data_IF_266437018786
#
_entry.id   IF_266437018786
#
_cell.length_a   1.000
_cell.length_b   1.000
_cell.length_c   1.000
_cell.angle_alpha   90.00
_cell.angle_beta   90.00
_cell.angle_gamma   90.00
#
_symmetry.space_group_name_H-M   'P 1'
#
loop_
_entity.id
_entity.type
_entity.pdbx_description
1 polymer ?
#
# COMPACT_ATOMS: atom_id res chain seq x y z
N UNK A 1 -5.34 15.11 29.80
CA UNK A 1 -6.67 14.29 29.15
C UNK A 1 -6.07 13.20 28.31
N UNK A 2 -6.43 12.03 28.11
CA UNK A 2 -6.03 11.22 26.99
C UNK A 2 -6.94 12.20 25.73
N UNK A 3 -6.36 11.56 24.87
CA UNK A 3 -6.45 12.25 23.30
C UNK A 3 -8.03 11.15 22.88
N UNK A 4 -9.37 11.45 21.80
CA UNK A 4 -9.88 10.39 21.78
C UNK A 4 -9.10 9.00 21.20
N UNK A 5 -8.15 9.06 20.53
CA UNK A 5 -7.79 8.29 19.78
C UNK A 5 -6.82 7.07 20.63
N UNK A 6 -6.30 7.83 21.16
CA UNK A 6 -5.56 7.30 23.00
C UNK A 6 -6.59 6.54 23.76
N UNK A 7 -7.82 7.23 24.18
CA UNK A 7 -8.45 6.31 24.68
C UNK A 7 -9.67 4.84 24.10
N UNK A 8 -9.70 5.00 22.48
CA UNK A 8 -9.76 3.52 22.10
C UNK A 8 -8.76 2.45 21.78
N UNK A 9 -7.30 3.09 21.64
CA UNK A 9 -6.19 1.85 22.30
C UNK A 9 -6.47 1.13 23.37
N UNK A 10 -6.45 2.24 24.24
CA UNK A 10 -6.49 1.43 25.50
C UNK A 10 -7.68 0.37 25.71
N UNK A 11 -9.24 1.21 25.13
CA UNK A 11 -10.18 0.29 25.27
C UNK A 11 -10.15 -0.98 24.43
N UNK A 12 -9.11 -1.12 23.04
CA UNK A 12 -9.22 -2.39 22.12
C UNK A 12 -8.14 -3.19 23.35
N UNK A 13 -7.06 -2.92 23.62
CA UNK A 13 -6.05 -3.51 24.78
C UNK A 13 -7.05 -4.02 25.58
N UNK A 14 -8.10 -3.56 26.36
CA UNK A 14 -8.60 -4.03 27.14
C UNK A 14 -10.13 -4.76 26.75
N UNK A 15 -10.30 -4.98 25.77
CA UNK A 15 -11.36 -5.93 25.24
C UNK A 15 -10.77 -7.47 24.78
N UNK A 16 -9.25 -6.90 24.26
CA UNK A 16 -8.68 -8.22 23.83
C UNK A 16 -8.50 -8.67 25.58
N UNK A 17 -8.05 -8.26 26.20
CA UNK A 17 -7.82 -9.27 27.79
C UNK A 17 -8.67 -9.91 28.32
N UNK A 18 -9.78 -8.56 28.15
CA UNK A 18 -10.95 -9.46 28.82
C UNK A 18 -11.95 -10.53 28.02
N UNK A 19 -11.92 -10.35 26.91
CA UNK A 19 -12.79 -10.94 25.99
C UNK A 19 -12.01 -12.45 25.53
N UNK A 20 -10.31 -12.42 25.78
CA UNK A 20 -9.55 -13.53 25.07
C UNK A 20 -9.98 -13.41 24.30
N UNK A 21 -9.61 -12.34 23.06
CA UNK A 21 -10.13 -12.56 21.33
C UNK A 21 -8.70 -12.98 21.18
N UNK A 22 -9.04 -14.13 20.22
CA UNK A 22 -8.12 -14.96 19.49
C UNK A 22 -7.82 -14.24 18.27
N UNK A 23 -8.23 -13.81 17.15
CA UNK A 23 -8.31 -13.53 16.24
C UNK A 23 -8.84 -11.88 15.77
N UNK A 24 -8.03 -11.02 15.30
CA UNK A 24 -8.29 -9.63 15.04
C UNK A 24 -7.71 -9.19 13.44
N UNK A 25 -8.67 -8.52 12.76
CA UNK A 25 -8.54 -7.61 11.72
C UNK A 25 -7.98 -6.15 11.89
N UNK A 26 -7.02 -5.91 11.74
CA UNK A 26 -6.73 -4.75 11.57
C UNK A 26 -5.65 -3.96 10.61
N UNK A 27 -5.60 -2.64 10.45
CA UNK A 27 -5.37 -1.98 9.20
C UNK A 27 -3.63 -1.30 9.88
N UNK A 28 -2.69 -1.29 8.97
CA UNK A 28 -1.43 -1.46 9.41
C UNK A 28 -1.00 -0.10 10.39
N UNK A 29 -1.94 1.21 9.73
CA UNK A 29 -1.97 1.70 10.81
C UNK A 29 -2.60 2.08 12.53
N UNK A 30 -3.90 1.16 11.98
CA UNK A 30 -3.91 0.65 13.72
C UNK A 30 -2.81 0.00 14.64
N UNK A 31 -2.39 -1.22 13.63
CA UNK A 31 -1.29 -1.58 14.50
C UNK A 31 -0.05 -0.85 14.62
N UNK A 32 0.15 0.21 14.25
CA UNK A 32 1.21 0.64 14.73
C UNK A 32 0.91 1.92 15.54
N UNK A 33 0.19 2.26 15.68
CA UNK A 33 -0.45 3.48 16.92
C UNK A 33 -0.88 2.44 18.23
N UNK A 34 -0.86 0.94 18.24
CA UNK A 34 -1.20 -0.06 19.30
C UNK A 34 0.57 -0.35 19.40
N UNK A 35 1.22 -0.63 18.42
CA UNK A 35 2.56 -0.47 19.04
C UNK A 35 3.09 0.71 19.64
N UNK A 36 3.00 1.95 19.43
CA UNK A 36 3.01 3.15 20.07
C UNK A 36 2.82 3.50 21.02
N UNK A 37 1.72 2.78 21.14
CA UNK A 37 1.05 2.93 23.11
C UNK A 37 2.11 2.74 23.94
N UNK A 38 2.36 3.65 24.81
CA UNK A 38 3.15 3.43 26.27
C UNK A 38 2.73 2.36 26.96
N UNK A 39 1.58 1.61 27.40
CA UNK A 39 1.26 0.53 27.64
C UNK A 39 0.96 -1.01 26.79
N UNK A 40 1.61 -0.54 25.45
CA UNK A 40 1.33 -2.13 25.21
C UNK A 40 2.60 -3.13 25.45
N UNK A 41 3.60 -3.20 26.06
CA UNK A 41 4.64 -4.21 26.41
C UNK A 41 3.44 -4.36 27.84
N UNK A 42 2.83 -4.06 28.46
CA UNK A 42 2.27 -4.88 29.89
C UNK A 42 0.91 -5.12 29.43
N UNK A 43 -0.15 -4.77 27.81
CA UNK A 43 -1.36 -5.45 27.82
C UNK A 43 -0.81 -6.47 27.57
N UNK A 44 -2.02 -7.41 28.01
CA UNK A 44 -2.30 -8.92 27.95
C UNK A 44 -3.13 -9.00 26.18
N UNK A 45 -2.02 -9.65 25.55
CA UNK A 45 -2.34 -10.36 23.96
C UNK A 45 -2.38 -12.07 24.07
N UNK A 46 -2.42 -12.68 25.48
CA UNK A 46 -1.88 -14.15 25.13
C UNK A 46 -3.01 -15.10 24.78
N UNK A 47 -4.09 -14.46 24.69
CA UNK A 47 -5.23 -15.18 24.16
C UNK A 47 -5.22 -15.09 22.74
N UNK A 48 -4.46 -14.15 22.11
CA UNK A 48 -4.27 -13.78 20.46
C UNK A 48 -3.59 -14.97 19.70
N UNK A 49 -4.09 -15.66 18.55
CA UNK A 49 -3.34 -16.47 17.81
C UNK A 49 -2.90 -15.90 16.39
N UNK A 50 -4.10 -15.35 16.38
CA UNK A 50 -3.74 -14.52 14.69
C UNK A 50 -3.98 -12.79 14.60
N UNK A 51 -3.02 -11.97 13.95
CA UNK A 51 -3.56 -10.57 13.78
C UNK A 51 -3.59 -11.03 11.95
N UNK A 52 -4.57 -10.76 10.85
CA UNK A 52 -5.09 -10.04 10.03
C UNK A 52 -4.74 -8.84 9.51
N UNK A 53 -3.98 -8.71 8.67
CA UNK A 53 -3.60 -7.56 8.30
C UNK A 53 -3.80 -6.31 6.59
N UNK A 54 -3.86 -6.15 6.25
CA UNK A 54 -4.01 -5.27 4.79
C UNK A 54 -4.37 -4.13 4.63
N UNK A 55 -5.36 -4.29 3.45
CA UNK A 55 -5.99 -2.81 2.78
C UNK A 55 -4.64 -1.83 2.50
N UNK A 56 -3.73 -1.80 3.51
CA UNK A 56 -2.42 -1.09 2.69
C UNK A 56 -1.31 -2.05 3.12
N UNK A 57 0.00 -1.08 2.46
CA UNK A 57 1.08 -2.06 2.54
C UNK A 57 1.73 -1.55 4.08
N UNK A 58 2.76 -2.62 4.65
CA UNK A 58 3.00 -2.79 6.47
C UNK A 58 4.72 -2.76 6.11
N UNK A 59 4.62 -1.09 6.73
CA UNK A 59 6.34 -1.02 6.89
C UNK A 59 6.83 -1.92 7.35
N UNK A 60 7.85 -2.36 6.94
CA UNK A 60 8.43 -3.71 7.22
C UNK A 60 9.72 -3.08 8.93
N UNK A 61 9.60 -2.02 9.50
CA UNK A 61 9.52 -1.37 10.47
C UNK A 61 8.86 -2.22 11.66
N UNK A 62 7.40 -1.90 11.09
CA UNK A 62 6.29 -2.11 12.05
C UNK A 62 5.92 -3.68 12.16
N UNK A 63 6.52 -4.30 11.10
CA UNK A 63 5.86 -5.74 10.75
C UNK A 63 7.00 -6.32 12.03
N UNK A 64 8.49 -5.88 11.95
CA UNK A 64 9.29 -6.52 12.53
C UNK A 64 9.05 -6.64 14.03
N UNK A 65 8.49 -4.92 14.42
CA UNK A 65 7.96 -4.57 15.97
C UNK A 65 7.27 -5.58 16.45
N UNK A 66 6.06 -6.04 15.57
CA UNK A 66 4.75 -6.85 15.88
C UNK A 66 5.57 -8.43 16.30
N UNK A 67 6.42 -8.86 15.32
CA UNK A 67 6.99 -10.09 15.47
C UNK A 67 7.70 -10.24 16.62
N UNK A 68 8.54 -9.11 17.47
CA UNK A 68 9.50 -9.63 18.07
C UNK A 68 8.65 -9.31 19.21
N UNK A 69 7.46 -8.31 19.71
CA UNK A 69 6.69 -7.86 20.65
C UNK A 69 6.10 -9.04 21.02
N UNK A 70 5.44 -9.72 19.85
CA UNK A 70 4.05 -10.86 19.79
C UNK A 70 4.97 -12.36 19.02
N UNK A 71 5.67 -12.50 19.41
CA UNK A 71 6.50 -14.09 18.63
C UNK A 71 5.21 -15.15 18.43
N UNK A 72 4.27 -14.90 19.79
CA UNK A 72 3.29 -16.06 19.41
C UNK A 72 2.11 -16.11 18.82
N UNK A 73 2.15 -14.25 18.28
CA UNK A 73 0.60 -14.78 17.15
C UNK A 73 1.36 -14.60 15.72
N UNK A 74 0.56 -15.15 14.99
CA UNK A 74 0.42 -15.65 13.92
C UNK A 74 0.57 -14.42 12.79
N UNK A 75 1.16 -14.09 12.02
CA UNK A 75 1.05 -12.34 11.24
C UNK A 75 0.06 -13.17 10.20
N UNK A 76 -0.98 -12.50 9.53
CA UNK A 76 -1.64 -12.79 8.33
C UNK A 76 -1.29 -11.43 7.69
N UNK A 77 -0.88 -11.43 6.36
CA UNK A 77 -1.17 -10.46 5.20
C UNK A 77 -2.38 -10.88 4.35
N UNK A 78 -3.24 -10.09 4.38
CA UNK A 78 -4.26 -10.11 2.87
C UNK A 78 -4.43 -8.79 2.04
N UNK A 79 -4.34 -9.44 1.18
CA UNK A 79 -4.50 -8.29 -0.19
C UNK A 79 -5.91 -8.52 -1.09
N UNK A 80 -6.54 -7.52 -1.51
CA UNK A 80 -7.38 -7.71 -1.88
C UNK A 80 -8.53 -6.34 -2.04
N UNK A 81 -9.57 -6.36 -2.23
CA UNK A 81 -10.31 -5.08 -2.81
C UNK A 81 -11.75 -5.75 -2.64
N UNK A 82 -12.98 -4.49 -1.90
CA UNK A 82 -14.30 -5.15 -1.72
C UNK A 82 -14.93 -5.84 -3.16
N UNK A 83 -14.51 -5.58 -4.39
CA UNK A 83 -15.06 -6.27 -5.25
C UNK A 83 -14.72 -7.74 -5.25
N UNK A 84 -13.49 -8.28 -4.84
CA UNK A 84 -13.42 -9.74 -4.33
C UNK A 84 -13.57 -9.98 -2.81
N UNK A 85 -14.79 -9.70 -2.13
CA UNK A 85 -15.24 -10.06 -1.01
C UNK A 85 -14.60 -10.80 0.05
N UNK A 86 -13.14 -9.64 0.71
CA UNK A 86 -12.50 -8.87 0.07
C UNK A 86 -11.24 -9.72 -0.73
N UNK A 87 -10.52 -11.02 0.02
CA UNK A 87 -9.33 -11.68 0.23
C UNK A 87 -9.11 -12.47 -1.50
N UNK A 88 -7.98 -11.52 -1.82
CA UNK A 88 -6.99 -11.97 -2.65
C UNK A 88 -6.52 -13.67 -2.67
N UNK A 89 -5.72 -12.38 -2.21
CA UNK A 89 -4.27 -13.32 -1.74
C UNK A 89 -3.60 -13.67 -0.12
N UNK A 90 -2.92 -14.41 0.06
CA UNK A 90 -2.73 -14.23 1.56
C UNK A 90 -1.68 -14.95 1.64
N UNK A 91 -0.44 -13.95 2.65
CA UNK A 91 0.48 -14.27 2.92
C UNK A 91 0.65 -14.67 4.60
N UNK A 92 0.62 -16.44 4.44
CA UNK A 92 0.77 -17.13 5.44
C UNK A 92 1.57 -16.73 7.04
N UNK A 93 1.83 -16.78 8.60
CA UNK A 93 2.53 -16.99 9.21
C UNK A 93 3.12 -18.35 9.33
N UNK A 94 3.58 -18.68 8.18
CA UNK A 94 4.92 -19.88 8.17
C UNK A 94 5.84 -18.49 6.89
N UNK A 95 5.39 -18.30 6.00
CA UNK A 95 5.62 -16.83 5.27
C UNK A 95 6.23 -16.07 6.11
N UNK A 96 5.61 -15.03 7.00
CA UNK A 96 5.88 -14.48 8.21
C UNK A 96 7.57 -14.82 9.21
N UNK A 97 7.33 -15.82 9.20
CA UNK A 97 8.33 -16.66 10.30
C UNK A 97 9.95 -17.11 9.08
N UNK A 98 9.26 -17.20 7.56
CA UNK A 98 10.62 -17.39 6.90
C UNK A 98 11.14 -16.14 7.03
N UNK A 99 10.74 -14.98 6.75
CA UNK A 99 11.07 -13.77 6.72
C UNK A 99 11.91 -13.17 5.13
N UNK A 100 12.17 -12.92 5.33
CA UNK A 100 13.32 -12.02 4.02
C UNK A 100 12.57 -11.40 3.01
N UNK A 101 12.89 -11.69 1.67
CA UNK A 101 12.11 -10.72 0.42
C UNK A 101 10.76 -10.95 0.37
N UNK A 102 10.11 -12.48 1.12
CA UNK A 102 8.88 -12.69 0.95
C UNK A 102 8.06 -11.65 1.30
N UNK A 103 8.05 -10.99 2.53
CA UNK A 103 7.59 -10.26 3.48
C UNK A 103 7.07 -9.10 2.78
N UNK A 104 7.99 -8.70 1.83
CA UNK A 104 6.98 -7.90 0.64
C UNK A 104 5.58 -8.31 -0.43
N UNK A 105 6.13 -9.43 -0.53
CA UNK A 105 5.02 -9.86 -1.11
C UNK A 105 3.77 -9.51 -0.64
N UNK A 106 2.48 -9.44 -1.20
CA UNK A 106 1.02 -10.20 -1.08
C UNK A 106 0.77 -11.18 -0.50
N UNK A 107 1.23 -12.15 -1.08
CA UNK A 107 1.48 -13.70 -0.47
C UNK A 107 0.83 -14.27 -1.85
N UNK A 108 0.46 -15.70 -1.90
CA UNK A 108 -0.08 -16.19 -2.54
C UNK A 108 -1.90 -16.11 -2.69
N UNK A 109 -2.06 -16.61 -4.10
CA UNK A 109 -3.61 -16.79 -4.25
C UNK A 109 -4.57 -17.90 -3.04
N UNK A 110 -5.43 -17.70 -2.50
CA UNK A 110 -6.15 -18.13 -2.29
C UNK A 110 -7.03 -19.46 -2.89
N UNK A 111 -7.59 -20.40 -2.39
CA UNK A 111 -7.40 -21.55 -3.22
C UNK A 111 -8.71 -21.31 -4.02
N UNK A 112 -10.14 -20.41 -3.83
CA UNK A 112 -11.00 -20.25 -4.43
C UNK A 112 -10.73 -19.45 -5.48
N UNK A 113 -9.61 -18.49 -5.72
CA UNK A 113 -9.36 -17.70 -7.17
C UNK A 113 -8.81 -18.15 -7.50
N UNK A 114 -8.47 -17.66 -9.03
CA UNK A 114 -7.43 -17.47 -10.23
C UNK A 114 -7.28 -16.40 -9.61
N UNK A 115 -5.34 -16.02 -10.18
CA UNK A 115 -4.92 -14.65 -10.61
C UNK A 115 -4.12 -14.81 -11.50
N UNK A 116 -4.10 -13.70 -12.29
CA UNK A 116 -3.53 -13.66 -13.18
C UNK A 116 -2.72 -12.16 -13.35
N UNK A 117 -1.49 -12.21 -13.77
CA UNK A 117 -0.86 -10.55 -14.30
C UNK A 117 -0.76 -10.72 -15.66
N UNK A 118 -1.70 -9.28 -16.14
CA UNK A 118 -1.62 -9.57 -17.44
C UNK A 118 -1.25 -8.52 -18.11
N UNK A 119 -0.85 -7.95 -19.54
CA UNK A 119 -0.47 -7.02 -20.52
C UNK A 119 -1.75 -6.14 -20.58
N UNK A 120 -1.29 -4.99 -21.07
CA UNK A 120 -2.73 -4.20 -21.68
C UNK A 120 -3.85 -4.88 -23.15
N UNK A 121 -3.42 -6.34 -23.97
CA UNK A 121 -3.76 -6.70 -24.73
C UNK A 121 -4.30 -7.86 -24.16
N UNK A 122 -4.37 -8.23 -22.69
CA UNK A 122 -5.05 -9.16 -22.07
C UNK A 122 -4.26 -10.57 -21.69
N UNK A 123 -2.83 -10.61 -22.31
CA UNK A 123 -1.99 -11.71 -22.52
C UNK A 123 -1.31 -12.04 -21.02
N UNK A 124 -1.40 -13.18 -20.54
CA UNK A 124 -0.39 -13.48 -19.50
C UNK A 124 1.42 -12.68 -19.62
N UNK A 125 1.63 -12.28 -18.81
CA UNK A 125 3.33 -11.04 -18.57
C UNK A 125 3.91 -12.52 -18.26
N UNK A 126 5.15 -12.40 -18.54
CA UNK A 126 5.93 -13.15 -17.97
C UNK A 126 6.48 -13.76 -16.63
N UNK A 127 7.03 -14.40 -15.46
CA UNK A 127 7.30 -14.16 -14.11
C UNK A 127 8.43 -13.41 -14.17
N UNK A 128 8.42 -12.32 -13.34
CA UNK A 128 9.27 -11.51 -12.82
C UNK A 128 9.03 -9.76 -13.56
N UNK A 129 7.59 -10.07 -14.90
CA UNK A 129 6.94 -8.96 -15.76
C UNK A 129 5.88 -8.54 -15.14
N UNK A 130 5.95 -7.01 -14.78
CA UNK A 130 5.18 -6.42 -14.26
C UNK A 130 4.12 -5.91 -15.12
N UNK A 131 2.50 -6.32 -14.47
CA UNK A 131 1.49 -6.06 -15.63
C UNK A 131 -0.06 -5.77 -14.49
N UNK A 132 -1.64 -5.54 -15.21
CA UNK A 132 -2.47 -5.53 -14.38
C UNK A 132 -2.98 -6.95 -13.57
N UNK A 133 -2.67 -6.49 -12.36
CA UNK A 133 -3.60 -8.11 -11.50
C UNK A 133 -5.05 -8.03 -12.05
N UNK A 134 -5.44 -9.25 -12.60
CA UNK A 134 -6.47 -9.59 -12.78
C UNK A 134 -6.95 -11.29 -12.37
N UNK A 135 -8.48 -10.88 -10.89
CA UNK A 135 -8.73 -11.90 -10.45
C UNK A 135 -10.19 -12.76 -10.90
N UNK A 136 -10.42 -14.08 -10.65
CA UNK A 136 -11.55 -14.91 -10.75
C UNK A 136 -12.17 -15.37 -9.45
N UNK A 137 -12.87 -15.80 -9.06
CA UNK A 137 -13.68 -16.64 -8.42
C UNK A 137 -14.89 -16.10 -8.19
N UNK A 138 -15.50 -17.46 -7.07
CA UNK A 138 -17.20 -17.22 -6.84
C UNK A 138 -17.44 -15.98 -6.22
N UNK A 139 -16.41 -15.84 -5.59
CA UNK A 139 -16.39 -14.13 -4.78
C UNK A 139 -16.39 -12.75 -5.06
N UNK A 140 -16.08 -12.92 -6.55
CA UNK A 140 -15.98 -11.32 -6.98
C UNK A 140 -17.94 -10.67 -7.46
N UNK A 141 -17.35 -9.55 -7.23
CA UNK A 141 -18.53 -8.83 -7.35
C UNK A 141 -19.80 -9.24 -8.86
N UNK A 142 -21.05 -8.78 -8.60
CA UNK A 142 -21.78 -9.02 -9.77
C UNK A 142 -21.85 -7.69 -10.19
N UNK A 143 -21.17 -6.71 -9.79
CA UNK A 143 -21.37 -5.62 -10.23
C UNK A 143 -21.54 -4.38 -9.22
N UNK A 144 -20.87 -2.96 -9.70
CA UNK A 144 -21.70 -1.82 -9.42
C UNK A 144 -22.97 -1.36 -9.26
N UNK A 145 -23.75 -1.04 -8.42
CA UNK A 145 -24.81 -0.48 -8.67
C UNK A 145 -25.53 0.50 -9.31
N UNK A 146 -26.29 0.56 -10.07
CA UNK A 146 -26.76 1.24 -11.29
C UNK A 146 -25.30 2.15 -12.28
N UNK A 147 -24.33 1.19 -12.04
CA UNK A 147 -23.22 1.64 -12.73
C UNK A 147 -22.53 0.94 -14.10
N UNK A 148 -23.39 0.70 -15.15
CA UNK A 148 -23.07 -0.70 -15.58
C UNK A 148 -22.05 -0.47 -16.79
N UNK A 149 -21.51 0.99 -17.16
CA UNK A 149 -20.27 1.13 -17.49
C UNK A 149 -19.00 0.92 -16.89
N UNK A 150 -18.92 1.18 -15.62
CA UNK A 150 -17.43 1.25 -14.63
C UNK A 150 -18.38 -0.52 -14.12
N UNK A 151 -19.12 -1.29 -14.08
CA UNK A 151 -18.92 -2.67 -14.14
C UNK A 151 -18.21 -3.06 -14.94
N UNK A 152 -18.72 -2.81 -16.65
CA UNK A 152 -17.92 -3.35 -18.03
C UNK A 152 -16.20 -3.15 -17.97
N UNK A 153 -16.10 -2.00 -17.22
CA UNK A 153 -14.78 -1.69 -17.27
C UNK A 153 -13.63 -2.63 -16.27
N UNK A 154 -14.39 -2.84 -14.88
CA UNK A 154 -13.70 -3.59 -13.97
C UNK A 154 -14.31 -4.81 -13.88
N UNK A 155 -15.40 -5.26 -14.57
CA UNK A 155 -15.16 -7.45 -14.93
C UNK A 155 -15.66 -7.26 -16.14
N UNK A 156 -14.53 -7.79 -16.78
CA UNK A 156 -14.28 -8.51 -18.12
C UNK A 156 -14.24 -10.05 -18.40
N UNK A 157 -15.03 -10.46 -18.84
CA UNK A 157 -15.12 -12.10 -18.69
C UNK A 157 -14.98 -12.90 -18.22
N UNK A 158 -15.43 -12.53 -16.81
CA UNK A 158 -15.45 -12.84 -15.33
C UNK A 158 -14.34 -12.80 -14.42
N UNK A 159 -13.46 -12.14 -14.74
CA UNK A 159 -12.24 -11.58 -14.45
C UNK A 159 -12.53 -10.11 -13.89
N UNK A 160 -12.03 -9.70 -12.65
CA UNK A 160 -12.03 -8.41 -11.80
C UNK A 160 -10.92 -8.04 -12.41
N UNK A 161 -10.49 -6.62 -13.47
CA UNK A 161 -9.44 -5.84 -12.92
C UNK A 161 -9.20 -5.35 -12.31
N UNK A 162 -8.39 -5.29 -11.36
CA UNK A 162 -8.11 -4.75 -9.86
C UNK A 162 -7.60 -3.09 -10.27
N UNK A 163 -6.97 -2.64 -10.99
CA UNK A 163 -6.01 -1.47 -11.33
C UNK A 163 -5.42 -1.51 -10.33
N UNK A 164 -4.58 -2.12 -9.68
CA UNK A 164 -3.61 -2.51 -9.13
C UNK A 164 -2.32 -3.29 -10.07
N UNK A 165 -1.03 -2.68 -10.40
CA UNK A 165 0.16 -3.21 -10.96
C UNK A 165 0.54 -4.30 -9.77
N UNK A 166 0.97 -5.73 -10.67
CA UNK A 166 2.00 -6.77 -9.87
C UNK A 166 2.82 -7.57 -10.55
N UNK A 167 3.44 -8.22 -9.91
CA UNK A 167 4.52 -9.35 -10.40
C UNK A 167 4.24 -10.08 -9.10
N UNK A 168 4.40 -11.68 -10.61
CA UNK A 168 4.19 -13.12 -9.58
C UNK A 168 5.95 -13.49 -9.55
N UNK A 169 6.48 -13.74 -9.18
CA UNK A 169 8.19 -14.29 -8.54
C UNK A 169 8.09 -16.11 -9.11
N UNK A 170 8.99 -16.48 -8.89
CA UNK A 170 9.02 -18.28 -9.62
C UNK A 170 8.11 -19.05 -8.53
N UNK A 171 8.06 -18.75 -7.09
CA UNK A 171 7.50 -19.41 -5.96
C UNK A 171 6.32 -19.18 -6.09
N UNK A 172 4.84 -18.31 -6.99
CA UNK A 172 3.82 -17.95 -6.94
C UNK A 172 3.41 -17.04 -5.94
N UNK A 173 4.54 -15.96 -5.24
CA UNK A 173 3.88 -15.10 -4.84
C UNK A 173 3.38 -13.73 -5.25
N UNK A 174 2.72 -13.23 -5.10
CA UNK A 174 2.21 -11.79 -5.58
C UNK A 174 3.16 -10.83 -4.84
N UNK A 175 3.25 -9.75 -5.83
CA UNK A 175 4.16 -8.48 -5.26
C UNK A 175 3.43 -7.33 -6.00
N UNK A 176 2.40 -6.72 -5.39
CA UNK A 176 1.77 -5.39 -5.71
C UNK A 176 2.77 -4.14 -5.88
N UNK A 177 2.94 -3.63 -7.13
CA UNK A 177 3.70 -2.41 -7.04
C UNK A 177 3.08 -1.15 -7.39
N UNK A 178 2.51 -0.97 -7.33
CA UNK A 178 1.55 0.91 -7.73
C UNK A 178 0.01 0.03 -7.99
N UNK A 179 -0.99 1.38 -7.75
CA UNK A 179 -1.41 1.30 -8.72
C UNK A 179 -1.41 1.54 -9.64
N UNK A 180 -2.14 1.78 -11.15
CA UNK A 180 -2.29 1.64 -12.49
C UNK A 180 -2.14 3.24 -12.52
N UNK A 181 -3.85 3.68 -11.98
CA UNK A 181 -4.12 5.35 -12.07
C UNK A 181 -2.94 6.25 -11.07
N UNK A 182 -2.13 5.70 -10.43
CA UNK A 182 -1.23 6.34 -9.24
C UNK A 182 0.34 6.46 -10.11
N UNK A 183 0.08 5.31 -11.34
CA UNK A 183 1.65 5.27 -12.23
C UNK A 183 1.78 6.53 -12.75
N UNK A 184 2.97 6.99 -12.59
CA UNK A 184 3.74 8.27 -13.74
C UNK A 184 4.05 7.92 -15.17
N UNK A 185 3.45 8.55 -16.04
CA UNK A 185 3.86 8.04 -17.58
C UNK A 185 4.57 9.44 -18.24
N UNK A 186 6.13 9.47 -17.93
CA UNK A 186 7.23 10.48 -17.90
C UNK A 186 7.55 9.88 -18.92
N UNK A 187 7.77 11.16 -20.34
CA UNK A 187 8.51 10.63 -21.44
C UNK A 187 8.69 8.95 -22.11
N UNK A 188 7.42 8.56 -22.01
CA UNK A 188 6.80 7.38 -22.37
C UNK A 188 7.02 6.24 -21.35
N UNK A 189 8.26 6.26 -20.23
CA UNK A 189 8.29 5.53 -18.94
C UNK A 189 7.19 5.72 -18.05
N UNK A 190 7.43 4.11 -17.50
CA UNK A 190 5.90 3.85 -16.48
C UNK A 190 6.84 4.22 -15.19
N UNK A 191 6.98 5.04 -14.30
CA UNK A 191 7.03 5.14 -12.95
C UNK A 191 6.30 4.67 -12.12
N UNK A 192 6.14 3.66 -11.23
CA UNK A 192 5.74 3.40 -10.01
C UNK A 192 5.88 4.19 -8.89
N UNK A 193 4.98 4.81 -8.16
CA UNK A 193 5.38 5.56 -7.13
C UNK A 193 5.92 5.42 -6.09
N UNK A 194 4.90 4.27 -5.72
CA UNK A 194 5.56 3.47 -4.27
C UNK A 194 6.90 3.06 -4.39
N UNK A 195 7.69 2.62 -5.62
CA UNK A 195 9.03 2.89 -5.77
C UNK A 195 9.77 3.77 -5.09
N UNK A 196 9.04 5.06 -5.62
CA UNK A 196 10.02 6.34 -5.02
C UNK A 196 9.82 6.82 -3.99
N UNK A 197 8.65 6.59 -3.71
CA UNK A 197 8.26 6.52 -2.08
C UNK A 197 9.50 5.63 -1.34
N UNK A 198 9.39 4.69 -1.59
CA UNK A 198 10.06 3.67 -0.45
C UNK A 198 11.88 4.24 -0.82
N UNK A 199 12.33 4.46 -1.92
CA UNK A 199 13.23 5.64 -1.97
C UNK A 199 12.98 6.59 -0.95
N UNK A 200 12.48 7.64 -1.15
CA UNK A 200 12.46 8.71 -0.23
C UNK A 200 12.41 8.47 1.13
N UNK A 201 11.47 7.71 1.77
CA UNK A 201 11.23 7.18 2.84
C UNK A 201 12.23 6.65 3.63
N UNK A 202 13.41 6.27 3.19
CA UNK A 202 14.44 5.27 3.80
C UNK A 202 15.70 6.30 4.10
N UNK A 203 15.20 7.58 3.81
CA UNK A 203 16.40 8.69 4.29
C UNK A 203 15.87 9.59 5.36
N UNK A 204 16.69 9.63 6.34
CA UNK A 204 16.64 9.47 7.88
C UNK A 204 15.55 11.00 8.44
N UNK A 205 15.91 11.97 7.27
CA UNK A 205 14.82 12.80 7.45
C UNK A 205 13.40 12.98 7.21
N UNK A 206 13.15 12.14 6.39
CA UNK A 206 11.65 11.50 5.75
C UNK A 206 11.13 11.20 6.84
N UNK A 207 10.05 11.89 7.66
CA UNK A 207 8.54 11.03 8.02
C UNK A 207 7.87 9.97 7.73
N UNK A 208 7.40 10.57 6.13
CA UNK A 208 6.25 10.76 5.56
C UNK A 208 6.67 11.23 4.21
N UNK A 209 5.88 10.37 3.05
CA UNK A 209 6.09 10.87 1.36
C UNK A 209 5.10 10.55 0.57
N UNK A 210 4.64 10.97 -0.58
CA UNK A 210 3.56 10.81 -1.47
C UNK A 210 4.35 11.16 -2.76
N UNK A 211 4.10 10.17 -3.50
CA UNK A 211 4.79 11.03 -4.80
C UNK A 211 3.43 10.62 -6.12
N UNK A 212 3.84 11.66 -6.88
CA UNK A 212 2.29 12.01 -7.64
C UNK A 212 3.13 12.68 -9.11
N UNK A 213 2.20 12.34 -10.02
CA UNK A 213 2.37 12.78 -11.16
C UNK A 213 2.02 14.33 -11.97
N UNK A 214 2.44 15.00 -12.15
CA UNK A 214 2.32 16.80 -12.36
C UNK A 214 2.45 16.58 -13.58
N UNK A 215 1.31 18.10 -14.54
CA UNK A 215 1.87 18.03 -15.88
C UNK A 215 3.44 18.63 -15.83
N UNK A 216 3.86 18.42 -17.14
CA UNK A 216 5.11 18.35 -17.68
C UNK A 216 5.14 18.64 -19.29
N UNK A 217 5.32 20.07 -19.69
CA UNK A 217 5.09 20.48 -21.23
C UNK A 217 5.82 18.96 -21.88
N UNK A 218 7.27 19.14 -21.78
CA UNK A 218 7.82 17.98 -22.95
C UNK A 218 7.54 16.76 -22.34
N UNK A 219 7.52 15.21 -21.06
CA UNK A 219 6.87 14.29 -20.77
C UNK A 219 5.45 14.30 -20.69
N UNK A 220 5.00 14.99 -21.14
CA UNK A 220 3.41 14.75 -20.29
C UNK A 220 3.12 15.36 -18.51
N UNK A 221 4.01 13.46 -17.97
CA UNK A 221 3.89 14.16 -16.86
C UNK A 221 5.53 14.18 -16.23
N UNK A 222 5.68 14.36 -14.79
CA UNK A 222 6.76 14.09 -14.25
C UNK A 222 6.56 13.83 -13.18
N UNK A 223 7.36 13.14 -12.37
CA UNK A 223 7.42 12.66 -10.89
C UNK A 223 7.50 13.86 -10.06
N UNK A 224 6.33 13.75 -9.12
CA UNK A 224 6.76 14.89 -8.02
C UNK A 224 6.59 14.06 -6.67
N UNK A 225 7.20 14.37 -5.64
CA UNK A 225 7.05 14.63 -4.08
C UNK A 225 6.64 15.09 -3.32
N UNK A 226 5.86 15.03 -2.44
CA UNK A 226 5.24 15.44 -1.69
C UNK A 226 5.55 14.97 0.16
N UNK A 227 6.59 15.80 0.55
CA UNK A 227 7.47 15.62 1.85
C UNK A 227 6.90 15.83 3.01
N UNK A 228 6.93 14.87 4.21
CA UNK A 228 6.73 15.44 5.29
C UNK A 228 7.93 14.74 6.22
N UNK A 229 8.67 15.97 6.94
CA UNK A 229 10.20 15.69 7.47
C UNK A 229 9.84 15.87 9.03
N UNK A 230 11.11 14.96 10.01
CA UNK A 230 10.50 14.74 10.90
C UNK A 230 10.53 16.18 11.85
N UNK A 231 10.03 15.93 12.83
CA UNK A 231 10.41 17.26 13.98
C UNK A 231 11.41 17.63 13.98
N UNK A 232 12.25 18.51 13.64
CA UNK A 232 13.56 19.12 14.09
C UNK A 232 14.91 18.33 13.14
N UNK A 233 13.84 18.16 11.84
CA UNK A 233 14.82 17.85 10.48
C UNK A 233 14.60 18.60 9.29
N UNK A 234 15.46 18.44 8.80
CA UNK A 234 16.22 19.46 7.70
C UNK A 234 16.45 18.86 6.25
N UNK A 235 16.24 18.91 5.26
CA UNK A 235 16.78 17.94 4.00
C UNK A 235 15.91 19.19 2.91
N UNK A 236 16.92 19.40 2.03
CA UNK A 236 17.06 19.88 0.35
C UNK A 236 16.45 19.24 -0.57
N UNK A 237 16.37 19.89 -1.63
CA UNK A 237 15.38 18.98 -2.60
C UNK A 237 16.86 17.95 -3.44
N UNK A 238 18.14 18.75 -3.05
CA UNK A 238 19.35 18.25 -3.88
C UNK A 238 19.60 17.21 -3.08
N UNK A 239 19.36 16.85 -1.84
CA UNK A 239 20.08 16.09 -0.95
C UNK A 239 18.91 14.60 -1.17
N UNK A 240 17.81 14.79 -1.23
CA UNK A 240 17.01 14.36 -1.86
C UNK A 240 16.99 13.69 -3.06
N UNK A 241 17.15 14.19 -4.45
CA UNK A 241 17.70 13.79 -5.07
C UNK A 241 18.73 12.69 -5.22
N UNK A 242 19.99 13.45 -4.12
CA UNK A 242 21.03 12.77 -4.15
C UNK A 242 20.94 11.33 -3.47
N UNK A 243 20.18 11.22 -2.71
CA UNK A 243 19.46 9.80 -1.98
C UNK A 243 18.92 9.28 -3.05
N UNK A 244 18.03 9.42 -3.47
CA UNK A 244 17.33 8.46 -4.83
C UNK A 244 18.40 7.88 -5.68
N UNK A 245 19.01 8.68 -5.98
CA UNK A 245 20.18 8.40 -7.08
C UNK A 245 20.89 7.24 -6.63
N UNK A 246 20.80 6.42 -5.72
CA UNK A 246 21.44 5.48 -5.07
C UNK A 246 20.61 4.00 -5.50
N UNK A 247 19.66 4.29 -4.99
CA UNK A 247 18.67 3.53 -4.86
C UNK A 247 17.71 3.01 -6.51
N UNK A 248 17.67 4.57 -7.71
CA UNK A 248 16.26 4.31 -8.13
C UNK A 248 17.30 4.47 -9.80
N UNK A 249 16.55 3.93 -10.47
CA UNK A 249 16.82 5.17 -12.06
C UNK A 249 16.50 6.54 -12.44
N UNK A 250 17.11 7.15 -12.88
CA UNK A 250 17.37 8.50 -13.22
C UNK A 250 16.47 9.53 -13.56
N UNK A 251 15.49 7.96 -14.44
CA UNK A 251 14.05 8.70 -15.40
C UNK A 251 12.99 9.02 -14.08
N UNK A 252 13.44 8.08 -12.48
CA UNK A 252 12.39 8.11 -11.77
C UNK A 252 12.30 8.83 -10.36
N UNK A 253 13.13 9.38 -10.43
CA UNK A 253 13.33 10.40 -9.33
C UNK A 253 12.68 12.04 -9.79
N UNK A 254 12.18 12.54 -8.90
CA UNK A 254 11.36 13.53 -8.55
C UNK A 254 12.17 14.42 -9.01
N UNK A 255 11.25 15.75 -9.93
CA UNK A 255 11.49 16.53 -11.12
C UNK A 255 10.98 17.75 -10.06
N UNK A 256 10.50 17.89 -8.86
CA UNK A 256 10.02 18.68 -7.95
C UNK A 256 9.23 17.85 -6.22
N UNK A 257 9.56 19.09 -5.50
CA UNK A 257 8.96 18.53 -4.02
C UNK A 257 8.24 19.84 -3.63
N UNK A 258 7.42 19.04 -2.68
CA UNK A 258 6.60 19.95 -1.90
C UNK A 258 7.07 19.59 -0.54
N UNK A 259 7.60 20.59 0.35
CA UNK A 259 7.42 19.92 1.94
C UNK A 259 6.40 20.82 2.73
N UNK A 260 5.77 19.87 3.26
CA UNK A 260 4.01 19.92 3.85
C UNK A 260 4.58 19.41 5.37
N UNK A 261 3.84 20.19 6.24
CA UNK A 261 3.83 20.27 7.74
C UNK A 261 2.71 19.62 8.47
N UNK A 262 1.63 19.87 7.14
CA UNK A 262 0.32 18.88 7.72
C UNK A 262 0.81 17.95 7.49
N UNK A 263 -0.31 16.41 8.10
CA UNK A 263 -0.43 15.30 7.37
C UNK A 263 -1.13 15.42 6.08
N UNK A 264 -0.96 14.00 5.32
CA UNK A 264 -1.20 13.97 4.01
C UNK A 264 -3.01 13.23 4.53
N UNK A 265 -3.35 13.71 3.19
CA UNK A 265 -5.17 13.49 3.43
C UNK A 265 -5.37 12.35 3.30
N UNK A 266 -6.34 12.16 4.22
CA UNK A 266 -6.56 10.15 3.98
C UNK A 266 -8.07 10.21 3.88
N UNK A 267 -8.08 8.79 2.81
CA UNK A 267 -9.71 8.33 2.99
C UNK A 267 -9.85 7.90 4.64
N UNK A 268 -11.14 7.52 4.86
CA UNK A 268 -11.75 6.67 5.70
C UNK A 268 -11.39 5.62 6.36
N UNK A 269 -10.62 5.16 4.95
CA UNK A 269 -9.75 3.32 5.40
C UNK A 269 -8.37 3.73 5.69
N UNK A 270 -8.04 5.09 5.84
CA UNK A 270 -6.60 5.39 6.17
C UNK A 270 -5.42 5.68 4.78
N UNK A 271 -6.36 5.03 3.46
CA UNK A 271 -5.44 5.50 2.27
C UNK A 271 -5.37 7.14 2.58
N UNK A 272 -4.12 7.31 1.69
CA UNK A 272 -3.00 8.55 1.29
C UNK A 272 -4.25 8.42 -0.08
N UNK A 273 -4.75 10.06 0.01
CA UNK A 273 -5.74 10.25 -1.38
C UNK A 273 -4.78 11.21 -1.83
N UNK A 274 -4.14 10.53 -2.97
CA UNK A 274 -3.17 11.31 -4.10
C UNK A 274 -3.92 12.09 -5.15
N UNK A 275 -5.31 11.52 -5.26
CA UNK A 275 -6.40 12.36 -5.79
C UNK A 275 -6.25 13.83 -5.43
N UNK A 276 -6.37 14.32 -3.80
CA UNK A 276 -6.89 15.39 -3.47
C UNK A 276 -4.96 16.28 -3.62
N UNK A 277 -4.04 15.65 -3.58
CA UNK A 277 -2.61 16.07 -3.86
C UNK A 277 -2.82 16.54 -4.91
N UNK A 278 -2.84 15.60 -6.35
CA UNK A 278 -2.60 16.14 -7.69
C UNK A 278 -4.16 17.57 -7.65
N UNK A 279 -4.94 17.81 -7.46
CA UNK A 279 -5.72 18.76 -7.56
C UNK A 279 -5.01 19.98 -7.92
N UNK A 280 -4.05 20.60 -6.71
CA UNK A 280 -3.57 21.45 -7.32
C UNK A 280 -3.01 22.05 -8.24
N UNK A 281 -1.97 21.03 -8.84
CA UNK A 281 -1.19 20.85 -10.11
C UNK A 281 -2.18 20.79 -11.43
N UNK A 282 -2.96 20.39 -11.45
CA UNK A 282 -4.26 19.83 -12.64
C UNK A 282 -5.06 21.23 -12.51
N UNK A 283 -5.42 22.09 -11.91
CA UNK A 283 -6.62 22.62 -11.73
C UNK A 283 -6.62 23.82 -13.64
N UNK A 284 -7.10 23.66 -14.15
CA UNK A 284 -7.17 24.84 -15.43
C UNK A 284 -7.11 23.83 -16.42
N UNK A 285 -6.46 22.79 -16.29
CA UNK A 285 -5.99 22.01 -17.45
C UNK A 285 -7.51 21.08 -18.11
N UNK A 286 -7.52 20.86 -19.38
CA UNK A 286 -8.15 19.97 -19.87
C UNK A 286 -8.32 18.40 -20.12
N UNK A 287 -6.83 18.11 -19.66
CA UNK A 287 -6.57 16.73 -19.27
C UNK A 287 -6.11 16.41 -18.18
N UNK A 288 -7.26 15.31 -17.83
CA UNK A 288 -6.85 14.62 -16.90
C UNK A 288 -6.65 13.45 -17.09
N UNK A 289 -5.70 12.77 -16.72
CA UNK A 289 -4.92 11.54 -17.20
C UNK A 289 -5.30 10.41 -16.49
N UNK A 290 -5.68 9.52 -16.49
CA UNK A 290 -6.71 8.21 -16.22
C UNK A 290 -7.00 8.56 -14.75
#
# INVERSE_FOLDING_TARGET
>A
MLSSAMKKLVAVMATVAEQKITHALLVPAMIKMLLDHSDIAAADFSSMEKIIYGASPMPAATLQRCMELWPHIGMVQAYGQTELAPVATMLSPEDHRRGGQILKSAGRPTPINDIRVVNDDGSDCAIGVSGEVVVRGPHTMMGYWNKPEETARALQNGWVYTGDAGIFDDDGYLYIVDRLKDMVVTGGENVFTTEVENALISHAAVQDVSVIGIPHDEWGEAVHAIVILHPNQTATEEELVAHCRTSIAGYKIPKGFTFRAEPMPLSGAGKVLKTELRKPFWEGLDRQVN
#
